data_IF_356777681749
#
_entry.id   IF_356777681749
#
_cell.length_a   1.000
_cell.length_b   1.000
_cell.length_c   1.000
_cell.angle_alpha   90.00
_cell.angle_beta   90.00
_cell.angle_gamma   90.00
#
_symmetry.space_group_name_H-M   'P 1'
#
loop_
_entity.id
_entity.type
_entity.pdbx_description
1 polymer ?
#
# COMPACT_ATOMS: atom_id res chain seq x y z
N UNK A 1 19.05 -45.17 -6.74
CA UNK A 1 17.69 -45.65 -6.27
C UNK A 1 16.72 -43.93 -6.37
N UNK A 2 15.84 -43.65 -7.15
CA UNK A 2 15.04 -42.19 -6.85
C UNK A 2 14.29 -42.39 -5.66
N UNK A 3 14.65 -41.46 -4.88
CA UNK A 3 13.53 -40.98 -3.66
C UNK A 3 11.78 -41.24 -3.80
N UNK A 4 11.34 -42.23 -3.84
CA UNK A 4 9.59 -41.94 -4.05
C UNK A 4 9.56 -40.35 -3.52
N UNK A 5 8.74 -39.60 -3.99
CA UNK A 5 8.33 -38.33 -3.55
C UNK A 5 6.54 -38.36 -2.87
N UNK A 6 7.03 -38.50 -1.38
CA UNK A 6 5.70 -38.26 -1.04
C UNK A 6 4.48 -37.86 -0.75
N UNK A 7 3.84 -38.37 -0.49
CA UNK A 7 2.17 -37.73 -0.82
C UNK A 7 1.99 -35.45 -0.64
N UNK A 8 2.77 -35.73 0.92
CA UNK A 8 3.01 -34.43 1.21
C UNK A 8 3.97 -33.60 0.60
N UNK A 9 5.07 -33.83 -0.06
CA UNK A 9 5.74 -33.18 -0.92
C UNK A 9 5.01 -32.93 -1.94
N UNK A 10 3.79 -33.89 -2.66
CA UNK A 10 2.72 -33.96 -3.74
C UNK A 10 2.41 -32.51 -3.77
N UNK A 11 1.86 -32.66 -2.29
CA UNK A 11 0.12 -31.71 -2.20
C UNK A 11 1.05 -30.59 -1.55
N UNK A 12 2.49 -30.09 -1.51
CA UNK A 12 3.24 -28.78 -1.48
C UNK A 12 3.22 -28.20 -3.16
N UNK A 13 3.85 -29.49 -3.56
CA UNK A 13 4.21 -29.01 -5.49
C UNK A 13 2.53 -28.39 -5.67
N UNK A 14 1.48 -28.99 -5.72
CA UNK A 14 0.19 -28.37 -6.47
C UNK A 14 -0.22 -26.78 -5.46
N UNK A 15 0.07 -26.75 -4.41
CA UNK A 15 0.18 -25.24 -3.75
C UNK A 15 0.85 -24.39 -4.22
N UNK A 16 1.72 -24.94 -4.81
CA UNK A 16 3.21 -23.94 -5.13
C UNK A 16 2.57 -23.40 -6.87
N UNK A 17 1.70 -23.41 -7.56
CA UNK A 17 0.85 -23.51 -8.74
C UNK A 17 0.39 -22.08 -8.64
N UNK A 18 1.06 -20.59 -9.00
CA UNK A 18 0.75 -19.27 -9.02
C UNK A 18 -1.02 -19.24 -9.72
N UNK A 19 -2.06 -18.76 -8.43
CA UNK A 19 -3.29 -18.76 -9.05
C UNK A 19 -3.52 -17.04 -9.33
N UNK A 20 -2.10 -16.40 -9.65
CA UNK A 20 -2.89 -14.81 -10.00
C UNK A 20 -1.62 -14.82 -11.14
N UNK A 21 -1.46 -15.83 -11.88
CA UNK A 21 -0.95 -15.73 -13.44
C UNK A 21 -1.75 -14.98 -14.14
N UNK A 22 -2.15 -14.12 -14.39
CA UNK A 22 -2.90 -13.05 -15.70
C UNK A 22 -2.07 -12.42 -16.50
N UNK A 23 -2.92 -13.05 -17.77
CA UNK A 23 -2.35 -11.69 -18.87
C UNK A 23 -2.33 -10.87 -18.44
N UNK A 24 -1.52 -9.84 -19.14
CA UNK A 24 -1.33 -8.72 -19.00
C UNK A 24 -2.15 -7.55 -19.79
N UNK A 25 -2.89 -6.72 -19.40
CA UNK A 25 -3.87 -6.07 -19.99
C UNK A 25 -3.76 -5.12 -20.36
N UNK A 26 -3.82 -4.83 -21.49
CA UNK A 26 -3.43 -3.30 -22.20
C UNK A 26 -3.38 -2.39 -21.80
N UNK A 27 -4.26 -2.18 -20.58
CA UNK A 27 -5.10 -1.31 -19.58
C UNK A 27 -4.11 -0.71 -18.61
N UNK A 28 -4.24 0.62 -17.42
CA UNK A 28 -3.57 1.14 -16.65
C UNK A 28 -4.72 0.94 -15.51
N UNK A 29 -4.21 -0.12 -14.56
CA UNK A 29 -5.27 -0.53 -13.87
C UNK A 29 -4.85 0.19 -12.13
N UNK A 30 -6.06 1.15 -11.42
CA UNK A 30 -6.06 1.81 -10.39
C UNK A 30 -5.04 1.48 -9.35
N UNK A 31 -4.68 0.28 -8.93
CA UNK A 31 -3.87 0.04 -8.04
C UNK A 31 -2.48 -0.18 -8.68
N UNK A 32 -2.01 -0.22 -10.13
CA UNK A 32 -0.75 0.01 -10.53
C UNK A 32 -0.27 1.56 -10.64
N UNK A 33 -1.79 2.26 -10.96
CA UNK A 33 -1.03 4.04 -11.11
C UNK A 33 -1.33 4.37 -9.63
N UNK A 34 -1.64 3.78 -9.15
CA UNK A 34 -1.74 4.58 -7.12
C UNK A 34 -0.77 4.43 -6.70
N UNK A 35 0.30 3.75 -7.11
CA UNK A 35 1.99 3.50 -6.70
C UNK A 35 2.84 4.52 -6.97
N UNK A 36 2.41 5.24 -8.17
CA UNK A 36 2.75 6.40 -7.98
C UNK A 36 3.64 6.52 -9.26
N UNK A 37 4.21 5.71 -9.29
CA UNK A 37 5.72 5.83 -10.42
C UNK A 37 5.26 5.02 -12.09
N UNK A 38 5.29 5.88 -12.61
CA UNK A 38 4.87 6.25 -14.21
C UNK A 38 5.58 5.18 -14.71
N UNK A 39 7.25 5.00 -14.68
CA UNK A 39 7.77 4.48 -15.23
C UNK A 39 7.20 2.64 -15.34
N UNK A 40 6.89 2.11 -13.93
CA UNK A 40 6.07 0.60 -13.55
C UNK A 40 5.05 0.99 -14.39
N UNK A 41 4.05 1.84 -14.27
CA UNK A 41 2.73 1.51 -15.43
C UNK A 41 3.39 1.50 -17.03
N UNK A 42 4.20 2.56 -17.63
CA UNK A 42 4.77 2.13 -18.80
C UNK A 42 5.02 1.12 -19.24
N UNK A 43 5.73 0.09 -18.11
CA UNK A 43 6.38 -1.04 -18.19
C UNK A 43 5.43 -2.22 -18.85
N UNK A 44 4.48 -2.28 -17.41
CA UNK A 44 2.84 -3.09 -17.77
C UNK A 44 2.00 -2.60 -19.09
N UNK A 45 2.37 -1.52 -19.73
CA UNK A 45 1.29 -0.94 -20.88
C UNK A 45 2.26 -1.54 -21.97
N UNK A 46 3.91 -1.63 -22.37
CA UNK A 46 4.14 -2.27 -22.96
C UNK A 46 4.50 -3.97 -23.03
N UNK A 47 4.32 -4.38 -22.12
CA UNK A 47 3.82 -6.08 -21.94
C UNK A 47 5.63 -6.42 -21.60
N UNK A 48 6.05 -5.85 -21.04
CA UNK A 48 7.16 -6.27 -20.17
C UNK A 48 7.00 -7.57 -19.19
N UNK A 49 8.01 -8.56 -19.89
CA UNK A 49 8.37 -9.15 -18.77
C UNK A 49 7.95 -9.45 -17.31
N UNK A 50 7.43 -9.92 -16.32
CA UNK A 50 7.63 -9.86 -14.60
C UNK A 50 8.21 -11.21 -14.32
N UNK A 51 8.91 -11.48 -13.49
CA UNK A 51 9.43 -12.36 -12.70
C UNK A 51 8.18 -13.66 -11.81
N UNK A 52 8.23 -14.74 -12.36
CA UNK A 52 7.37 -15.31 -11.55
C UNK A 52 7.06 -14.90 -10.40
N UNK A 53 6.10 -14.96 -9.77
CA UNK A 53 5.69 -14.72 -8.48
C UNK A 53 6.07 -16.10 -7.35
N UNK A 54 6.95 -15.43 -6.02
CA UNK A 54 7.35 -16.60 -5.44
C UNK A 54 6.04 -17.62 -5.25
N UNK A 55 5.94 -18.52 -4.86
CA UNK A 55 4.48 -19.03 -4.28
C UNK A 55 4.05 -18.92 -2.97
N UNK A 56 4.61 -18.30 -1.93
CA UNK A 56 4.18 -17.82 -0.69
C UNK A 56 3.67 -16.31 -1.36
N UNK A 57 4.09 -15.56 -2.11
CA UNK A 57 3.59 -14.60 -2.17
C UNK A 57 2.09 -14.64 -2.89
N UNK A 58 1.96 -15.28 -3.62
CA UNK A 58 0.76 -15.99 -4.18
C UNK A 58 -0.29 -16.21 -3.53
N UNK A 59 0.22 -17.08 -2.56
CA UNK A 59 -0.76 -17.78 -1.09
C UNK A 59 -1.36 -16.24 -0.21
N UNK A 60 -0.49 -15.37 0.11
CA UNK A 60 -0.22 -14.10 0.47
C UNK A 60 -1.62 -13.54 -0.32
N UNK A 61 -1.75 -13.21 -1.66
CA UNK A 61 -2.15 -12.51 -2.51
C UNK A 61 -3.85 -13.09 -2.23
N UNK A 62 -4.16 -15.11 -2.13
CA UNK A 62 -5.49 -15.59 -2.30
C UNK A 62 -5.82 -15.09 -1.26
N UNK A 63 -5.51 -14.97 -0.05
CA UNK A 63 -6.08 -14.51 1.41
C UNK A 63 -6.41 -13.25 1.17
N UNK A 64 -5.94 -12.19 0.25
CA UNK A 64 -6.62 -11.05 0.25
C UNK A 64 -7.59 -11.39 -0.70
N UNK A 65 -7.71 -11.59 -1.42
CA UNK A 65 -8.88 -12.04 -2.26
C UNK A 65 -10.10 -12.50 -1.57
N UNK A 66 -9.63 -14.00 -0.82
CA UNK A 66 -10.94 -14.81 0.06
C UNK A 66 -11.52 -13.40 1.31
N UNK A 67 -10.51 -12.57 1.68
CA UNK A 67 -11.37 -11.26 2.75
C UNK A 67 -12.21 -10.53 1.50
N UNK A 68 -12.14 -10.19 0.72
CA UNK A 68 -12.67 -9.34 -0.40
C UNK A 68 -13.94 -10.11 -0.55
N UNK A 69 -14.02 -11.40 -1.06
CA UNK A 69 -15.64 -12.09 -1.25
C UNK A 69 -15.83 -12.19 -0.18
N UNK A 70 -15.48 -12.29 1.18
CA UNK A 70 -16.10 -12.58 2.52
C UNK A 70 -16.75 -11.12 3.07
N UNK A 71 -16.23 -10.11 3.00
CA UNK A 71 -16.30 -8.59 3.34
C UNK A 71 -18.07 -8.43 2.12
N UNK A 72 -17.63 -8.89 0.82
CA UNK A 72 -18.89 -8.51 -0.21
C UNK A 72 -19.72 -9.00 0.15
N UNK A 73 -19.88 -10.11 0.77
CA UNK A 73 -20.91 -10.98 1.04
C UNK A 73 -21.81 -10.57 2.26
N UNK A 74 -20.64 -10.38 3.26
CA UNK A 74 -21.23 -9.42 4.34
C UNK A 74 -21.90 -7.61 3.88
N UNK A 75 -21.59 -7.14 2.80
CA UNK A 75 -22.42 -6.19 2.53
C UNK A 75 -23.04 -6.15 1.58
N UNK A 76 -23.31 -7.75 0.18
CA UNK A 76 -23.95 -7.64 0.01
C UNK A 76 -25.65 -7.00 -0.25
N UNK A 77 -26.36 -6.83 1.06
CA UNK A 77 -27.77 -5.95 0.81
C UNK A 77 -27.41 -4.39 0.68
N UNK A 78 -26.61 -3.84 0.88
CA UNK A 78 -26.30 -2.49 1.26
C UNK A 78 -25.43 -2.05 0.00
N UNK A 79 -24.65 -3.17 -0.35
CA UNK A 79 -24.15 -2.63 -1.85
C UNK A 79 -25.21 -2.23 -2.60
N UNK A 80 -24.97 -1.29 -4.09
CA UNK A 80 -25.60 -1.35 -5.23
C UNK A 80 -25.18 -1.84 -6.59
N UNK A 81 -23.88 -2.20 -5.96
CA UNK A 81 -23.07 -2.99 -7.23
C UNK A 81 -21.85 -3.24 -6.37
N UNK A 82 -21.19 -4.90 -6.43
CA UNK A 82 -19.55 -5.52 -6.47
C UNK A 82 -19.12 -5.53 -7.54
N UNK A 83 -17.54 -5.30 -7.45
CA UNK A 83 -16.68 -5.40 -8.63
C UNK A 83 -16.95 -4.92 -9.62
N UNK A 84 -17.32 -3.41 -9.23
CA UNK A 84 -18.06 -2.66 -10.14
C UNK A 84 -16.96 -1.70 -11.21
N UNK A 85 -17.15 -2.54 -12.51
CA UNK A 85 -16.57 -1.87 -13.32
C UNK A 85 -16.75 -0.40 -13.86
N UNK A 86 -15.15 0.21 -14.22
CA UNK A 86 -14.70 1.77 -15.61
C UNK A 86 -14.27 1.38 -16.22
N UNK A 87 -14.19 1.92 -16.83
CA UNK A 87 -13.16 2.20 -18.22
C UNK A 87 -13.29 3.72 -18.85
N UNK A 88 -12.53 4.13 -18.34
CA UNK A 88 -11.93 5.86 -19.31
C UNK A 88 -10.95 5.20 -20.59
N UNK A 89 -11.42 5.68 -21.60
CA UNK A 89 -10.43 4.90 -22.92
C UNK A 89 -9.61 5.74 -23.09
N UNK A 90 -9.83 7.30 -23.13
CA UNK A 90 -8.78 7.70 -23.23
C UNK A 90 -7.52 8.34 -22.37
N UNK A 91 -7.53 8.01 -21.19
CA UNK A 91 -6.65 7.50 -20.12
C UNK A 91 -5.99 5.89 -20.44
N UNK A 92 -6.43 5.47 -21.04
CA UNK A 92 -6.54 3.58 -21.20
C UNK A 92 -6.63 3.31 -19.69
N UNK A 93 -7.42 3.83 -18.62
CA UNK A 93 -7.54 3.09 -16.87
C UNK A 93 -9.19 2.46 -17.31
N UNK A 94 -9.16 1.39 -16.63
CA UNK A 94 -10.20 0.22 -16.22
C UNK A 94 -9.63 -0.24 -14.52
N UNK A 95 -10.58 -0.33 -14.30
CA UNK A 95 -10.73 -1.02 -12.90
C UNK A 95 -11.98 -1.36 -12.47
N UNK A 96 -11.71 -2.52 -11.49
CA UNK A 96 -13.14 -3.14 -10.27
C UNK A 96 -13.19 -1.92 -8.99
N UNK A 97 -14.02 -1.61 -8.74
CA UNK A 97 -13.94 -1.11 -7.26
C UNK A 97 -14.68 -2.44 -6.43
N UNK A 98 -14.30 -2.25 -5.16
CA UNK A 98 -14.75 -3.93 -4.45
C UNK A 98 -16.08 -3.22 -4.36
N UNK A 99 -16.71 -2.24 -4.34
CA UNK A 99 -18.39 -1.76 -4.32
C UNK A 99 -18.39 -0.73 -4.44
N UNK A 100 -19.78 -0.06 -5.00
CA UNK A 100 -20.75 0.71 -3.96
C UNK A 100 -21.86 0.22 -3.52
N UNK A 101 -21.59 1.11 -1.94
CA UNK A 101 -22.65 1.39 -0.97
C UNK A 101 -23.59 2.52 -0.96
N UNK A 102 -24.73 2.33 -1.15
CA UNK A 102 -25.65 3.38 -0.49
C UNK A 102 -26.28 3.78 0.51
N UNK A 103 -25.79 4.60 1.16
CA UNK A 103 -26.02 4.90 2.39
C UNK A 103 -27.55 5.72 2.75
N UNK A 104 -28.50 5.09 3.00
CA UNK A 104 -30.07 6.05 3.40
C UNK A 104 -30.00 6.11 4.47
N UNK A 105 -30.35 7.57 4.95
CA UNK A 105 -30.30 8.30 6.33
C UNK A 105 -31.43 7.38 7.25
N UNK A 106 -30.81 6.74 8.45
CA UNK A 106 -32.10 5.81 9.20
C UNK A 106 -32.25 7.00 10.36
N UNK A 107 -32.05 8.67 10.64
CA UNK A 107 -32.58 9.29 11.60
C UNK A 107 -31.56 10.85 10.44
N UNK A 108 -31.99 12.07 11.43
CA UNK A 108 -31.77 12.81 11.22
C UNK A 108 -30.20 13.11 11.56
N UNK A 109 -29.31 12.76 12.32
CA UNK A 109 -28.16 12.89 12.54
C UNK A 109 -27.03 11.93 11.55
N UNK A 110 -28.03 11.48 10.53
CA UNK A 110 -26.81 10.83 9.48
C UNK A 110 -27.08 11.20 8.40
N UNK A 111 -28.01 12.33 8.23
CA UNK A 111 -28.27 13.00 6.89
C UNK A 111 -26.87 13.60 6.07
N UNK A 112 -26.20 13.28 6.79
CA UNK A 112 -24.21 14.41 6.20
C UNK A 112 -24.09 12.70 5.57
N UNK A 113 -24.31 11.81 6.28
CA UNK A 113 -23.62 10.62 5.30
C UNK A 113 -24.52 9.75 4.16
N UNK A 114 -25.60 10.29 3.80
CA UNK A 114 -26.20 9.86 2.91
C UNK A 114 -25.59 10.01 1.24
N UNK A 115 -26.09 9.24 0.70
CA UNK A 115 -25.30 9.17 -0.56
C UNK A 115 -24.71 7.83 -1.11
N UNK A 116 -24.17 7.92 -1.78
CA UNK A 116 -23.41 6.30 -2.42
C UNK A 116 -21.77 6.81 -2.40
N UNK A 117 -21.42 5.80 -2.45
CA UNK A 117 -19.55 5.59 -1.37
C UNK A 117 -19.10 4.61 -2.07
N UNK A 118 -17.70 4.87 -2.59
CA UNK A 118 -17.07 3.61 -3.30
C UNK A 118 -16.34 2.91 -1.94
N UNK A 119 -16.21 1.85 -2.07
CA UNK A 119 -15.79 0.65 -1.25
C UNK A 119 -14.32 0.38 -1.77
N UNK A 120 -13.71 0.45 -0.91
CA UNK A 120 -12.08 -0.48 -1.07
C UNK A 120 -11.51 -1.12 0.30
N UNK A 121 -11.42 -2.22 -0.27
CA UNK A 121 -11.16 -3.16 1.12
C UNK A 121 -9.40 -3.23 0.80
N UNK A 122 -8.43 -3.40 1.36
CA UNK A 122 -7.10 -3.99 1.94
C UNK A 122 -7.00 -4.99 3.05
N UNK A 123 -6.44 -5.51 3.45
CA UNK A 123 -5.85 -6.61 4.20
C UNK A 123 -4.58 -6.59 4.57
N UNK A 124 -4.16 -6.53 5.96
CA UNK A 124 -3.19 -6.10 6.26
C UNK A 124 -1.97 -7.04 7.57
N UNK A 125 -0.95 -7.67 7.11
CA UNK A 125 -0.57 -7.76 8.69
C UNK A 125 0.15 -7.21 9.69
N UNK A 126 -0.67 -8.09 11.20
CA UNK A 126 -0.73 -6.68 12.08
C UNK A 126 0.46 -5.76 12.08
N UNK A 127 1.60 -5.95 11.98
CA UNK A 127 2.59 -4.41 12.18
C UNK A 127 2.15 -4.02 11.42
N UNK A 128 1.76 -4.17 9.52
CA UNK A 128 1.30 -2.93 8.95
C UNK A 128 0.21 -1.95 9.18
N UNK A 129 -0.53 -3.01 9.70
CA UNK A 129 -2.08 -2.69 9.84
C UNK A 129 -1.92 -1.80 11.52
N UNK A 130 -0.56 -1.68 12.35
CA UNK A 130 -0.61 -1.52 13.42
C UNK A 130 0.39 0.26 13.20
N UNK A 131 0.70 -0.04 11.68
CA UNK A 131 1.29 1.45 11.46
C UNK A 131 0.60 2.03 10.95
N UNK A 132 -0.88 1.60 10.01
CA UNK A 132 -1.47 2.51 9.73
C UNK A 132 -2.44 2.62 11.10
N UNK A 133 -3.17 2.32 11.48
CA UNK A 133 -3.51 2.72 13.34
C UNK A 133 -2.84 3.50 13.79
N UNK A 134 -1.44 3.40 13.58
CA UNK A 134 -0.47 4.62 14.55
C UNK A 134 -0.71 5.93 13.86
N UNK A 135 -0.61 5.63 12.36
CA UNK A 135 -0.66 6.95 11.51
C UNK A 135 -2.17 7.70 11.74
N UNK A 136 -3.16 6.96 12.12
CA UNK A 136 -4.30 7.67 12.27
C UNK A 136 -4.93 8.16 10.56
N UNK A 137 -4.44 7.58 9.89
CA UNK A 137 -4.95 7.76 8.34
C UNK A 137 -4.70 6.66 7.72
N UNK A 138 -5.12 6.40 6.66
CA UNK A 138 -4.85 5.32 5.29
C UNK A 138 -3.43 5.99 4.64
N UNK A 139 -3.03 4.47 3.95
CA UNK A 139 -1.71 4.49 3.19
C UNK A 139 -2.42 5.79 1.86
N UNK A 140 -1.06 6.76 1.33
CA UNK A 140 -1.36 7.48 0.30
C UNK A 140 -1.46 6.89 -1.10
N UNK A 141 -1.00 5.65 -1.06
CA UNK A 141 -1.35 4.93 -2.57
C UNK A 141 -2.61 4.36 -2.39
N UNK A 142 -3.09 4.09 -1.08
CA UNK A 142 -4.46 3.65 -1.49
C UNK A 142 -5.53 4.94 -1.13
N UNK A 143 -5.25 6.06 -0.49
CA UNK A 143 -5.71 7.36 -1.22
C UNK A 143 -6.18 7.60 -2.47
N UNK A 144 -4.46 7.79 -2.94
CA UNK A 144 -4.38 7.59 -4.91
C UNK A 144 -5.32 6.98 -5.56
N UNK A 145 -5.98 5.47 -4.59
CA UNK A 145 -6.37 4.51 -5.62
C UNK A 145 -8.22 4.73 -5.04
N UNK A 146 -8.70 5.31 -4.25
CA UNK A 146 -9.64 5.77 -3.98
C UNK A 146 -9.80 6.78 -4.85
N UNK A 147 -9.43 7.75 -4.89
CA UNK A 147 -9.38 9.44 -6.02
C UNK A 147 -9.64 8.27 -7.47
N UNK A 148 -8.93 7.76 -7.68
CA UNK A 148 -8.89 6.99 -9.28
C UNK A 148 -10.10 6.42 -9.50
N UNK A 149 -10.90 5.48 -8.57
CA UNK A 149 -11.91 5.00 -8.36
C UNK A 149 -13.04 6.58 -8.14
N UNK A 150 -13.42 7.18 -7.35
CA UNK A 150 -14.39 8.45 -7.30
C UNK A 150 -14.34 9.23 -8.69
N UNK A 151 -13.55 9.17 -9.57
CA UNK A 151 -13.13 10.03 -10.77
C UNK A 151 -13.78 8.75 -12.22
N UNK A 152 -12.82 7.71 -11.98
CA UNK A 152 -13.41 6.91 -13.15
C UNK A 152 -14.78 6.62 -13.32
N UNK A 153 -15.16 5.97 -12.18
CA UNK A 153 -16.98 5.95 -11.94
C UNK A 153 -17.77 7.16 -12.40
N UNK A 154 -17.40 8.51 -11.68
CA UNK A 154 -17.80 8.93 -12.27
C UNK A 154 -17.96 9.78 -13.75
N UNK A 155 -16.58 9.22 -14.56
CA UNK A 155 -16.75 9.73 -15.80
C UNK A 155 -17.53 9.02 -16.66
N UNK A 156 -17.28 7.10 -16.43
CA UNK A 156 -17.69 5.96 -16.90
C UNK A 156 -19.54 5.98 -16.83
N UNK A 157 -19.79 6.21 -15.24
CA UNK A 157 -21.42 6.48 -15.24
C UNK A 157 -22.15 8.26 -15.42
N UNK A 158 -21.43 9.02 -16.14
CA UNK A 158 -21.71 10.41 -16.54
C UNK A 158 -22.72 10.89 -15.09
N UNK A 159 -21.78 10.93 -14.05
CA UNK A 159 -23.09 11.39 -12.89
C UNK A 159 -23.93 10.31 -12.26
N UNK A 160 -24.61 9.52 -12.94
CA UNK A 160 -25.56 8.56 -12.78
C UNK A 160 -25.42 7.95 -11.22
N UNK A 161 -24.31 7.98 -10.77
CA UNK A 161 -23.70 7.25 -9.81
C UNK A 161 -23.04 8.73 -9.11
N UNK A 162 -24.06 9.97 -8.80
CA UNK A 162 -22.84 10.79 -7.47
C UNK A 162 -22.14 10.22 -6.21
N UNK A 163 -21.04 10.15 -6.26
CA UNK A 163 -20.55 9.43 -5.17
C UNK A 163 -19.84 10.55 -4.72
N UNK A 164 -20.21 10.73 -2.91
CA UNK A 164 -19.69 11.17 -2.24
C UNK A 164 -18.74 11.42 -1.94
N UNK A 165 -17.99 9.83 -1.67
CA UNK A 165 -16.60 10.00 -1.57
C UNK A 165 -16.30 8.55 -1.59
N UNK A 166 -15.40 7.74 -1.08
CA UNK A 166 -14.76 6.33 -0.32
C UNK A 166 -14.81 6.12 0.64
N UNK A 167 -14.85 4.93 1.06
CA UNK A 167 -14.47 4.06 1.98
C UNK A 167 -12.95 3.32 1.80
N UNK A 168 -12.29 3.27 2.90
CA UNK A 168 -10.87 2.75 3.06
C UNK A 168 -11.07 1.86 3.94
N UNK A 169 -11.42 0.59 3.88
CA UNK A 169 -11.18 -0.42 5.03
C UNK A 169 -10.41 -1.29 5.05
N UNK A 170 -9.92 -1.10 5.96
CA UNK A 170 -8.64 -2.16 6.24
C UNK A 170 -9.03 -3.21 7.24
N UNK A 171 -8.61 -4.46 6.93
CA UNK A 171 -8.35 -5.41 7.99
C UNK A 171 -7.16 -5.95 8.53
N UNK A 172 -6.97 -6.26 9.66
CA UNK A 172 -5.90 -6.99 10.07
C UNK A 172 -6.41 -8.92 9.58
N UNK A 173 -5.49 -9.61 8.71
CA UNK A 173 -5.61 -10.57 8.75
C UNK A 173 -4.92 -11.61 9.88
N UNK A 174 -4.76 -11.06 10.34
CA UNK A 174 -3.71 -11.85 11.78
C UNK A 174 -5.04 -12.08 13.14
N UNK A 175 -5.70 -10.75 12.94
CA UNK A 175 -6.91 -10.58 14.43
C UNK A 175 -8.27 -11.03 13.56
N UNK A 176 -8.31 -9.90 12.71
CA UNK A 176 -9.46 -9.68 11.79
C UNK A 176 -9.92 -8.49 12.46
N UNK A 177 -9.09 -7.34 13.21
CA UNK A 177 -9.32 -6.32 13.41
C UNK A 177 -9.38 -5.13 12.47
N UNK A 178 -9.75 -4.46 12.51
CA UNK A 178 -10.71 -3.39 11.85
C UNK A 178 -10.26 -2.04 11.79
N UNK A 179 -10.05 -1.19 10.74
CA UNK A 179 -10.11 0.52 10.58
C UNK A 179 -10.87 0.45 9.02
N UNK A 180 -11.52 1.68 9.54
CA UNK A 180 -12.60 2.53 8.03
C UNK A 180 -11.62 3.62 7.69
N UNK A 181 -12.10 4.53 6.69
CA UNK A 181 -11.49 5.99 6.90
C UNK A 181 -12.37 6.32 5.72
N UNK A 182 -12.69 7.77 5.87
CA UNK A 182 -13.34 8.13 4.86
C UNK A 182 -12.16 8.81 3.54
N UNK A 183 -12.38 8.95 2.40
CA UNK A 183 -12.28 9.92 1.31
C UNK A 183 -12.95 10.38 0.54
N UNK A 184 -12.70 12.11 0.76
CA UNK A 184 -13.68 12.77 -0.45
C UNK A 184 -12.59 13.47 -1.70
N UNK A 185 -13.55 13.45 -2.74
CA UNK A 185 -13.23 13.65 -3.69
C UNK A 185 -12.27 15.24 -3.83
N UNK A 186 -10.90 14.64 -4.56
CA UNK A 186 -10.03 15.82 -4.33
C UNK A 186 -9.52 16.11 -6.45
N UNK A 187 -10.45 16.94 -6.79
CA UNK A 187 -10.49 17.11 -8.26
C UNK A 187 -8.61 17.71 -8.94
N UNK A 188 -8.37 18.24 -7.78
CA UNK A 188 -7.14 18.92 -8.27
C UNK A 188 -5.76 17.62 -8.34
N UNK A 189 -5.88 17.11 -7.27
CA UNK A 189 -5.10 15.85 -7.27
C UNK A 189 -5.48 14.79 -8.15
N UNK A 190 -6.39 14.76 -8.78
CA UNK A 190 -6.42 13.81 -9.81
C UNK A 190 -6.32 14.03 -11.43
N UNK A 191 -6.44 15.80 -11.04
CA UNK A 191 -6.56 16.52 -12.96
C UNK A 191 -4.68 16.40 -12.99
N UNK A 192 -3.93 16.61 -12.13
CA UNK A 192 -2.25 16.27 -12.11
C UNK A 192 -1.96 15.13 -12.55
N UNK A 193 -2.43 13.61 -11.64
CA UNK A 193 -2.24 12.75 -12.11
C UNK A 193 -2.62 12.57 -13.44
N UNK A 194 -3.92 12.49 -14.07
CA UNK A 194 -4.59 12.58 -15.12
C UNK A 194 -3.60 13.14 -16.45
N UNK A 195 -2.85 14.44 -16.16
CA UNK A 195 -1.95 15.38 -16.71
C UNK A 195 -0.81 14.36 -16.98
N UNK A 196 -0.37 14.02 -16.02
CA UNK A 196 1.23 12.75 -15.73
C UNK A 196 0.80 11.67 -16.28
N UNK A 197 -0.60 11.35 -17.01
CA UNK A 197 -0.88 9.69 -17.60
C UNK A 197 -0.58 10.31 -18.94
N UNK A 198 -1.34 11.27 -19.22
CA UNK A 198 -1.68 11.49 -20.75
C UNK A 198 -0.10 12.19 -21.43
N UNK A 199 0.56 12.89 -20.51
CA UNK A 199 2.13 12.98 -21.10
C UNK A 199 3.53 11.64 -21.47
N UNK A 200 2.60 10.38 -19.94
CA UNK A 200 3.28 8.95 -20.35
C UNK A 200 3.06 8.73 -21.41
N UNK A 201 1.43 8.39 -21.99
CA UNK A 201 0.70 7.51 -22.70
C UNK A 201 1.36 8.66 -24.32
N UNK A 202 1.42 9.56 -24.36
CA UNK A 202 2.20 10.76 -25.51
C UNK A 202 3.12 10.31 -25.69
N UNK A 203 4.06 10.18 -24.43
CA UNK A 203 5.40 9.75 -24.83
C UNK A 203 5.86 8.57 -25.29
N UNK A 204 5.16 7.54 -25.04
CA UNK A 204 5.24 6.28 -25.11
C UNK A 204 4.82 6.08 -26.86
N UNK A 205 3.55 6.51 -27.35
CA UNK A 205 3.51 7.11 -28.78
C UNK A 205 4.66 6.68 -29.57
N UNK A 206 5.24 7.93 -28.73
CA UNK A 206 7.15 8.70 -29.55
C UNK A 206 7.71 7.83 -29.37
N UNK A 207 7.76 6.78 -28.51
CA UNK A 207 8.74 5.55 -28.17
C UNK A 207 10.13 6.01 -26.93
N UNK A 208 9.20 6.89 -26.22
CA UNK A 208 9.61 7.21 -25.01
C UNK A 208 9.32 6.70 -23.39
N UNK A 209 10.05 6.50 -22.88
CA UNK A 209 9.55 6.07 -21.52
C UNK A 209 9.78 7.63 -20.53
N UNK A 210 8.54 6.81 -19.82
CA UNK A 210 9.03 8.74 -18.53
C UNK A 210 9.62 8.70 -17.24
N UNK A 211 9.80 9.70 -17.48
CA UNK A 211 11.21 10.29 -16.59
C UNK A 211 10.55 9.91 -14.95
N UNK A 212 8.94 9.96 -15.12
CA UNK A 212 8.31 10.15 -13.57
C UNK A 212 8.81 8.70 -13.09
N UNK A 213 9.12 8.67 -11.93
CA UNK A 213 9.63 7.40 -11.30
C UNK A 213 9.61 7.86 -9.51
N UNK A 214 9.40 7.28 -9.02
CA UNK A 214 9.70 7.28 -7.16
C UNK A 214 10.97 7.28 -7.02
N UNK A 215 11.19 8.44 -5.65
CA UNK A 215 12.36 8.91 -5.25
C UNK A 215 12.94 7.91 -4.56
N UNK A 216 14.41 7.97 -4.76
CA UNK A 216 15.45 6.96 -4.57
C UNK A 216 14.99 6.09 -3.28
N UNK A 217 14.77 6.62 -1.74
CA UNK A 217 13.85 6.20 -0.55
C UNK A 217 13.17 5.21 -0.20
N UNK A 218 12.09 5.35 -1.96
CA UNK A 218 10.96 5.28 -1.49
C UNK A 218 10.62 3.07 -1.59
N UNK A 219 9.54 2.73 -0.66
CA UNK A 219 9.75 1.42 -0.22
C UNK A 219 9.98 0.72 -1.58
N UNK A 220 8.67 0.96 -2.41
CA UNK A 220 8.22 0.35 -3.41
C UNK A 220 9.39 -0.18 -4.55
N UNK A 221 10.97 0.17 -4.29
CA UNK A 221 11.68 -0.14 -5.39
C UNK A 221 12.00 -1.83 -4.85
N UNK A 222 12.43 -1.71 -3.84
CA UNK A 222 12.90 -3.11 -3.25
C UNK A 222 11.91 -4.51 -3.96
N UNK A 223 10.36 -3.90 -3.86
CA UNK A 223 9.11 -5.17 -4.72
C UNK A 223 8.77 -4.95 -5.66
N UNK A 224 9.36 -4.38 -6.55
CA UNK A 224 9.12 -3.87 -8.01
C UNK A 224 9.60 -4.98 -8.94
N UNK A 225 8.38 -5.28 -9.91
CA UNK A 225 8.96 -6.85 -10.85
C UNK A 225 9.91 -5.96 -11.57
N UNK A 226 10.08 -4.99 -12.09
CA UNK A 226 10.70 -4.39 -13.15
C UNK A 226 11.78 -4.30 -12.82
N UNK A 227 12.87 -4.35 -11.51
CA UNK A 227 13.75 -3.91 -10.96
C UNK A 227 15.19 -4.13 -11.75
N UNK A 228 15.21 -5.20 -12.32
CA UNK A 228 15.97 -6.04 -13.25
C UNK A 228 16.51 -4.89 -14.80
N UNK A 229 15.18 -4.47 -15.32
CA UNK A 229 15.16 -3.76 -16.40
C UNK A 229 15.19 -2.26 -16.15
N UNK A 230 15.18 -1.83 -15.33
CA UNK A 230 14.56 -0.14 -14.38
C UNK A 230 16.06 0.37 -13.99
N UNK A 231 16.62 0.86 -14.60
CA UNK A 231 17.98 1.45 -14.20
C UNK A 231 17.93 2.75 -13.14
N UNK A 232 16.53 3.65 -13.18
CA UNK A 232 15.98 4.45 -11.67
C UNK A 232 16.17 3.71 -10.39
N UNK A 233 15.44 2.16 -11.06
CA UNK A 233 14.95 1.41 -9.82
C UNK A 233 16.52 1.09 -8.98
N UNK A 234 17.27 0.76 -9.95
CA UNK A 234 18.85 -0.19 -9.96
C UNK A 234 19.40 0.89 -8.62
N UNK A 235 19.75 2.13 -9.45
CA UNK A 235 20.46 2.98 -8.71
C UNK A 235 19.66 3.54 -7.60
N UNK A 236 18.70 3.45 -7.49
CA UNK A 236 17.68 3.69 -5.78
C UNK A 236 18.27 2.22 -5.28
N UNK A 237 18.16 1.38 -5.39
CA UNK A 237 18.29 -0.02 -4.41
C UNK A 237 19.95 0.42 -4.47
N UNK A 238 21.02 0.39 -5.20
CA UNK A 238 22.35 0.88 -4.68
C UNK A 238 22.35 2.05 -3.39
N UNK A 239 21.62 3.48 -3.71
CA UNK A 239 21.47 4.21 -2.95
C UNK A 239 21.07 3.75 -1.22
N UNK A 240 19.80 2.90 -1.43
CA UNK A 240 19.19 2.40 -0.03
C UNK A 240 20.04 1.36 0.57
N UNK A 241 20.92 0.62 -0.06
CA UNK A 241 22.27 -0.25 0.37
C UNK A 241 23.19 0.70 1.26
N UNK A 242 23.60 1.79 0.75
CA UNK A 242 24.70 2.29 1.42
C UNK A 242 24.03 3.66 2.77
N UNK A 243 23.29 4.01 2.06
CA UNK A 243 22.49 4.19 3.65
C UNK A 243 22.35 3.81 4.97
N UNK A 244 22.92 4.48 5.95
CA UNK A 244 22.88 3.98 7.63
C UNK A 244 22.01 3.29 7.87
N UNK A 245 21.54 2.23 8.16
CA UNK A 245 19.93 1.48 8.74
C UNK A 245 19.46 2.53 9.90
N UNK A 246 19.09 3.10 9.72
CA UNK A 246 18.04 3.70 10.90
C UNK A 246 17.95 2.77 12.08
N UNK A 247 18.90 2.92 13.34
CA UNK A 247 18.27 1.54 14.25
C UNK A 247 17.32 2.24 14.80
N UNK A 248 16.38 0.72 14.61
CA UNK A 248 14.90 1.40 15.16
C UNK A 248 14.87 1.69 16.36
N UNK A 249 13.39 2.64 16.69
CA UNK A 249 13.95 3.53 18.44
C UNK A 249 14.18 2.62 19.42
N UNK A 250 13.06 1.47 19.43
CA UNK A 250 13.85 0.31 20.48
C UNK A 250 15.06 -0.05 20.77
N UNK A 251 15.56 -0.38 19.48
CA UNK A 251 17.36 -0.64 20.02
C UNK A 251 18.02 0.22 20.31
N UNK A 252 17.09 1.56 20.30
CA UNK A 252 18.03 2.52 20.06
C UNK A 252 17.46 3.14 21.79
N UNK A 253 16.30 3.06 22.30
CA UNK A 253 16.10 2.90 23.67
C UNK A 253 16.79 1.96 24.43
N UNK A 254 17.06 0.55 24.30
CA UNK A 254 17.52 -0.52 24.82
C UNK A 254 19.45 0.08 25.16
N UNK A 255 19.37 0.43 23.95
CA UNK A 255 20.97 0.98 23.74
C UNK A 255 21.28 1.68 24.98
N UNK A 256 20.64 2.91 24.76
CA UNK A 256 20.47 3.80 25.82
C UNK A 256 20.57 3.75 27.35
N UNK A 257 19.26 2.69 27.47
CA UNK A 257 18.97 2.16 28.62
C UNK A 257 20.47 1.85 29.82
N UNK A 258 20.88 0.51 28.58
CA UNK A 258 21.81 -0.10 28.75
C UNK A 258 23.04 0.87 29.11
N UNK A 259 23.49 1.86 28.61
CA UNK A 259 24.85 2.93 28.82
C UNK A 259 24.31 3.57 30.36
N UNK A 260 22.95 4.13 30.52
CA UNK A 260 22.61 4.59 31.62
C UNK A 260 23.02 3.62 32.61
N UNK A 261 22.59 2.43 32.66
CA UNK A 261 22.66 1.24 33.73
C UNK A 261 24.15 1.15 34.26
N UNK A 262 24.82 1.21 32.76
CA UNK A 262 26.34 1.03 33.42
C UNK A 262 27.15 2.43 33.62
N UNK A 263 26.87 3.21 33.72
CA UNK A 263 27.54 4.72 33.83
C UNK A 263 27.08 5.13 35.33
N UNK A 264 25.32 4.55 35.73
CA UNK A 264 25.47 4.44 37.47
C UNK A 264 26.32 3.33 38.12
N UNK A 265 26.16 2.02 37.49
CA UNK A 265 26.72 1.19 37.90
C UNK A 265 28.34 1.72 38.46
N UNK A 266 28.97 2.48 37.35
CA UNK A 266 30.58 2.74 37.56
C UNK A 266 30.29 3.79 38.89
N UNK A 267 29.55 4.80 38.39
CA UNK A 267 28.75 6.33 39.85
C UNK A 267 29.23 5.37 40.78
N UNK A 268 28.60 4.08 40.88
CA UNK A 268 28.38 3.91 42.56
C UNK A 268 29.39 2.86 42.93
N UNK A 269 30.30 2.58 41.86
CA UNK A 269 31.89 2.01 42.58
C UNK A 269 32.77 3.50 43.21
N UNK A 270 32.58 4.38 42.75
CA UNK A 270 33.97 5.25 42.68
C UNK A 270 32.78 6.43 43.87
N UNK A 271 31.76 6.26 44.66
CA UNK A 271 31.27 6.73 45.60
C UNK A 271 30.95 8.26 45.57
N UNK A 272 29.89 8.89 44.59
CA UNK A 272 30.06 10.00 43.95
C UNK A 272 28.20 10.20 44.06
N UNK A 273 27.50 10.15 45.43
CA UNK A 273 25.97 10.67 45.48
C UNK A 273 25.98 12.15 44.85
N UNK A 274 24.96 12.03 43.70
CA UNK A 274 24.09 13.08 43.22
C UNK A 274 23.06 13.11 43.32
N UNK A 275 21.98 13.68 43.97
CA UNK A 275 20.60 13.36 44.41
C UNK A 275 20.04 14.51 42.93
N UNK A 276 19.23 14.00 42.12
CA UNK A 276 18.19 14.34 40.97
C UNK A 276 17.38 14.02 40.18
N UNK A 277 16.78 13.97 39.71
CA UNK A 277 16.24 13.36 38.45
C UNK A 277 15.64 14.10 37.42
N UNK A 278 16.35 13.65 36.11
CA UNK A 278 16.59 14.52 34.61
C UNK A 278 15.23 13.91 33.81
N UNK A 279 15.10 14.35 32.67
CA UNK A 279 14.31 13.96 32.14
C UNK A 279 15.61 13.61 30.71
N UNK A 280 15.19 12.17 30.26
CA UNK A 280 15.78 11.80 28.94
C UNK A 280 16.08 12.72 28.10
N UNK A 281 15.66 13.64 27.53
CA UNK A 281 16.09 14.98 26.59
C UNK A 281 17.34 16.12 27.47
N UNK A 282 17.62 15.92 29.04
CA UNK A 282 18.77 16.38 29.68
C UNK A 282 19.76 15.35 29.45
N UNK A 283 19.63 13.79 29.45
CA UNK A 283 20.17 12.85 29.74
C UNK A 283 21.27 12.96 27.71
N UNK A 284 20.04 12.86 26.58
CA UNK A 284 20.65 12.99 25.49
C UNK A 284 21.62 14.64 25.20
N UNK A 285 21.52 15.33 26.04
CA UNK A 285 22.49 16.28 25.60
C UNK A 285 24.08 16.43 26.25
N UNK A 286 24.19 15.39 27.25
CA UNK A 286 25.07 15.16 27.88
C UNK A 286 26.43 14.04 27.30
N UNK A 287 25.66 13.61 26.36
CA UNK A 287 26.14 12.99 25.37
C UNK A 287 26.54 13.58 23.85
N UNK A 288 27.68 13.84 24.42
CA UNK A 288 28.61 15.00 23.39
C UNK A 288 29.50 13.91 22.63
N UNK A 289 29.02 13.60 21.32
CA UNK A 289 29.86 12.66 20.32
C UNK A 289 30.81 13.52 19.63
N UNK A 290 32.05 12.60 20.52
CA UNK A 290 33.58 12.58 19.67
C UNK A 290 33.28 11.66 18.37
#
# INVERSE_FOLDING_TARGET
MKKRRGVASYVVDLLQTDPHAQPQAPYIRPSSLAKGCLLYVAFELQGRPKPPFDARVGRILSVGTDSHRRLQRVLERDCIGQEVFFEVADYRIHGLCDGVLYIAPRKADEESMTGFWALEFKTAAAAEFDKVKAAGVPKEEHVRQAQIYLWGLGEYYRGTIPLKGAIIYYENRDTLDHLAYEVYPDPDAIADLLARVKAMLDGLAEGRLPDDVLPPEHWAHAYCPYLDICEPGQKAMAWQRVQPKSIPDQVLADIIAKRIVAKKGAEAMTGSKKKGGRSLADLAKELEWE
#
